data_IF_881526837333
#
_entry.id   IF_881526837333
#
_cell.length_a   1.000
_cell.length_b   1.000
_cell.length_c   1.000
_cell.angle_alpha   90.00
_cell.angle_beta   90.00
_cell.angle_gamma   90.00
#
_symmetry.space_group_name_H-M   'P 1'
#
loop_
_entity.id
_entity.type
_entity.pdbx_description
1 polymer ?
#
# COMPACT_ATOMS: atom_id res chain seq x y z
N UNK A 1 0.17 -5.97 -30.05
CA UNK A 1 1.32 -5.89 -29.38
C UNK A 1 0.95 -4.99 -28.34
N UNK A 2 0.04 -4.21 -27.86
CA UNK A 2 0.33 -2.81 -26.77
C UNK A 2 -0.77 -4.03 -26.04
N UNK A 3 -1.88 -4.50 -26.28
CA UNK A 3 -2.70 -5.26 -25.16
C UNK A 3 -2.06 -5.98 -24.35
N UNK A 4 -1.34 -6.95 -25.14
CA UNK A 4 -0.44 -7.97 -24.41
C UNK A 4 0.49 -7.65 -23.65
N UNK A 5 1.27 -6.26 -23.84
CA UNK A 5 1.93 -6.10 -22.83
C UNK A 5 1.45 -5.24 -21.57
N UNK A 6 0.39 -4.82 -22.27
CA UNK A 6 -0.51 -3.60 -21.12
C UNK A 6 -1.23 -4.99 -19.53
N UNK A 7 -1.50 -5.83 -19.96
CA UNK A 7 -1.80 -7.53 -19.59
C UNK A 7 -0.63 -7.90 -18.19
N UNK A 8 0.34 -7.86 -19.14
CA UNK A 8 1.75 -8.24 -18.52
C UNK A 8 2.20 -7.89 -17.49
N UNK A 9 2.49 -6.14 -17.22
CA UNK A 9 2.47 -5.09 -16.42
C UNK A 9 1.41 -5.14 -15.56
N UNK A 10 0.35 -5.00 -15.89
CA UNK A 10 -1.10 -5.35 -14.66
C UNK A 10 -0.58 -5.97 -13.84
N UNK A 11 -0.28 -7.22 -14.63
CA UNK A 11 -0.41 -8.81 -13.65
C UNK A 11 0.89 -8.87 -12.70
N UNK A 12 1.92 -8.18 -13.34
CA UNK A 12 3.22 -7.80 -12.73
C UNK A 12 3.21 -6.90 -11.22
N UNK A 13 2.30 -6.15 -11.47
CA UNK A 13 2.08 -4.80 -10.31
C UNK A 13 1.48 -5.55 -9.39
N UNK A 14 0.16 -6.49 -9.69
CA UNK A 14 -0.73 -6.62 -9.13
C UNK A 14 0.22 -7.97 -8.28
N UNK A 15 1.01 -8.79 -8.37
CA UNK A 15 1.84 -10.06 -8.15
C UNK A 15 2.90 -9.01 -7.13
N UNK A 16 3.24 -7.76 -7.58
CA UNK A 16 4.45 -7.06 -6.64
C UNK A 16 3.61 -6.58 -4.98
N UNK A 17 2.58 -6.08 -5.81
CA UNK A 17 1.34 -5.52 -4.50
C UNK A 17 1.26 -6.88 -3.32
N UNK A 18 0.48 -7.84 -4.14
CA UNK A 18 0.36 -9.09 -3.29
C UNK A 18 2.05 -9.47 -2.64
N UNK A 19 3.05 -9.76 -3.09
CA UNK A 19 4.49 -9.83 -2.21
C UNK A 19 4.43 -9.61 -1.30
N UNK A 20 4.21 -8.01 -1.69
CA UNK A 20 4.90 -6.96 -0.50
C UNK A 20 3.60 -7.05 0.57
N UNK A 21 2.67 -7.87 1.00
CA UNK A 21 1.18 -7.96 1.53
C UNK A 21 1.84 -8.85 3.04
N UNK A 22 2.37 -9.91 2.69
CA UNK A 22 2.90 -10.46 3.95
C UNK A 22 3.65 -10.21 4.87
N UNK A 23 4.69 -9.36 4.74
CA UNK A 23 5.73 -9.00 5.28
C UNK A 23 5.13 -7.21 5.95
N UNK A 24 4.22 -6.96 4.99
CA UNK A 24 3.63 -5.26 5.89
C UNK A 24 2.49 -5.68 6.25
N UNK A 25 1.72 -6.85 6.22
CA UNK A 25 0.99 -7.24 7.16
C UNK A 25 1.65 -8.27 8.45
N UNK A 26 3.14 -8.40 8.63
CA UNK A 26 3.54 -9.04 9.77
C UNK A 26 3.83 -8.09 10.94
N UNK A 27 4.45 -6.67 10.07
CA UNK A 27 5.60 -5.58 10.48
C UNK A 27 3.96 -4.64 11.43
N UNK A 28 3.07 -4.13 10.59
CA UNK A 28 2.01 -3.51 10.65
C UNK A 28 0.41 -3.84 11.57
N UNK A 29 0.10 -3.43 12.19
CA UNK A 29 -1.02 -3.78 12.82
C UNK A 29 -2.10 -2.82 12.03
N UNK A 30 -2.17 -3.63 10.63
CA UNK A 30 -3.14 -3.24 9.99
C UNK A 30 -3.69 -4.57 9.50
N UNK A 31 -5.24 -4.57 8.91
CA UNK A 31 -6.11 -5.85 7.97
C UNK A 31 -5.81 -5.82 6.63
N UNK A 32 -6.45 -7.01 6.19
CA UNK A 32 -5.34 -7.20 4.68
C UNK A 32 -6.67 -5.79 3.73
N UNK A 33 -7.85 -5.90 3.97
CA UNK A 33 -8.91 -5.33 3.17
C UNK A 33 -8.27 -3.76 3.32
N UNK A 34 -7.89 -2.95 4.64
CA UNK A 34 -7.11 -1.81 4.19
C UNK A 34 -5.60 -1.93 3.65
N UNK A 35 -4.88 -2.72 3.50
CA UNK A 35 -4.03 -3.01 2.99
C UNK A 35 -4.35 -2.80 1.51
N UNK A 36 -5.41 -3.75 0.77
CA UNK A 36 -5.38 -3.79 -0.36
C UNK A 36 -6.32 -2.23 -0.81
N UNK A 37 -7.05 -2.02 0.02
CA UNK A 37 -7.87 -0.55 -0.35
C UNK A 37 -6.83 0.40 -0.75
N UNK A 38 -6.29 0.45 0.22
CA UNK A 38 -5.06 2.00 0.00
C UNK A 38 -3.97 1.77 -0.46
N UNK A 39 -3.46 0.62 -0.97
CA UNK A 39 -2.11 0.78 -2.35
C UNK A 39 -2.69 1.09 -3.46
N UNK A 40 -2.61 1.52 -4.32
CA UNK A 40 -2.38 1.66 -5.71
C UNK A 40 -1.10 1.37 -6.01
N UNK A 41 -1.21 0.86 -7.53
CA UNK A 41 0.09 0.68 -8.03
C UNK A 41 -0.03 1.65 -9.68
N UNK A 42 1.22 2.40 -9.67
CA UNK A 42 1.46 3.29 -10.97
C UNK A 42 2.42 2.69 -11.59
N UNK A 43 1.69 2.59 -13.13
CA UNK A 43 3.18 1.68 -13.81
C UNK A 43 3.45 3.00 -14.97
N UNK A 44 4.96 3.10 -15.07
CA UNK A 44 5.13 4.52 -15.68
C UNK A 44 5.85 3.16 -17.19
N UNK A 45 5.31 4.02 -18.77
CA UNK A 45 5.99 3.31 -19.29
C UNK A 45 7.31 4.62 -20.15
N UNK A 46 8.45 3.98 -20.68
CA UNK A 46 9.33 5.07 -21.25
C UNK A 46 9.90 3.74 -22.39
N UNK A 47 9.44 4.51 -23.40
CA UNK A 47 10.56 4.05 -24.79
C UNK A 47 11.91 4.94 -25.34
N UNK A 48 12.54 4.22 -25.03
CA UNK A 48 13.99 4.67 -25.40
C UNK A 48 14.05 5.13 -27.25
N UNK A 49 15.20 5.52 -27.56
CA UNK A 49 15.48 5.70 -28.72
C UNK A 49 16.13 5.04 -29.45
N UNK A 50 16.85 4.07 -28.82
CA UNK A 50 17.14 2.69 -29.10
C UNK A 50 16.11 1.96 -29.54
N UNK A 51 14.85 2.09 -28.99
CA UNK A 51 14.42 0.68 -29.09
C UNK A 51 13.97 -0.08 -27.91
N UNK A 52 14.87 0.22 -26.90
CA UNK A 52 14.69 -0.77 -25.79
C UNK A 52 13.45 -0.67 -24.64
N UNK A 53 12.87 -0.39 -24.08
CA UNK A 53 11.35 -0.16 -23.39
C UNK A 53 11.50 -0.76 -21.49
N UNK A 54 11.82 0.80 -20.79
CA UNK A 54 11.25 0.25 -19.46
C UNK A 54 10.70 0.79 -18.72
N UNK A 55 10.15 -0.05 -18.00
CA UNK A 55 8.88 -0.24 -17.32
C UNK A 55 9.43 0.06 -15.86
N UNK A 56 8.62 1.04 -15.25
CA UNK A 56 8.99 1.72 -13.54
C UNK A 56 7.41 1.25 -13.01
N UNK A 57 7.41 0.83 -12.34
CA UNK A 57 6.40 0.58 -10.94
C UNK A 57 6.36 1.60 -9.96
N UNK A 58 5.03 2.19 -9.62
CA UNK A 58 5.39 2.68 -8.18
C UNK A 58 4.45 2.16 -7.54
N UNK A 59 4.33 2.24 -5.88
CA UNK A 59 3.35 2.03 -4.86
C UNK A 59 3.12 3.54 -4.51
N UNK A 60 1.83 3.80 -4.44
CA UNK A 60 0.87 4.91 -4.32
C UNK A 60 -0.30 4.75 -3.59
N UNK A 61 -0.48 5.58 -2.07
CA UNK A 61 -1.70 5.42 -1.28
C UNK A 61 -1.60 6.28 -0.17
N UNK A 62 -2.76 6.87 0.39
CA UNK A 62 -2.94 7.65 1.27
C UNK A 62 -2.32 7.40 2.98
N UNK A 63 -2.09 8.13 3.75
CA UNK A 63 -2.05 8.02 4.98
C UNK A 63 -3.26 7.57 5.74
N UNK A 64 -3.13 6.30 6.59
CA UNK A 64 -4.63 5.53 7.05
C UNK A 64 -4.93 5.75 8.02
N UNK A 65 -6.00 6.29 8.21
CA UNK A 65 -6.73 6.81 10.03
C UNK A 65 -5.75 5.99 11.05
N UNK A 66 -6.11 6.52 11.76
CA UNK A 66 -5.27 5.66 13.31
C UNK A 66 -6.27 4.60 13.58
N UNK A 67 -7.36 4.69 13.50
CA UNK A 67 -8.66 3.98 13.83
C UNK A 67 -8.30 2.80 13.14
N UNK A 68 -7.46 2.86 12.07
CA UNK A 68 -7.44 1.55 11.07
C UNK A 68 -6.43 0.45 11.36
N UNK A 69 -5.82 1.22 12.27
CA UNK A 69 -4.49 0.41 13.19
C UNK A 69 -4.93 -0.45 14.70
N UNK A 70 -4.13 -1.17 15.35
CA UNK A 70 -4.81 -1.57 16.18
C UNK A 70 -5.07 -0.78 17.56
N UNK A 71 -5.81 -0.05 17.66
CA UNK A 71 -6.56 1.32 17.93
C UNK A 71 -7.65 1.40 18.95
N UNK A 72 -7.35 1.62 20.62
CA UNK A 72 -8.66 1.35 21.29
C UNK A 72 -8.82 2.53 21.85
N UNK A 73 -10.07 2.65 23.20
CA UNK A 73 -10.03 3.48 23.79
C UNK A 73 -9.88 2.76 25.34
N UNK A 74 -9.08 3.20 26.33
CA UNK A 74 -9.32 2.49 27.78
C UNK A 74 -10.12 2.67 28.64
N UNK A 75 -10.31 2.39 29.61
CA UNK A 75 -11.45 2.59 30.69
C UNK A 75 -11.31 3.79 31.04
N UNK A 76 -10.59 4.70 30.95
CA UNK A 76 -10.13 6.09 31.40
C UNK A 76 -10.45 6.83 30.38
N UNK A 77 -10.76 6.33 29.06
CA UNK A 77 -11.16 6.99 27.73
C UNK A 77 -10.03 7.95 26.83
N UNK A 78 -8.63 7.40 27.49
CA UNK A 78 -7.77 7.40 26.26
C UNK A 78 -7.01 6.97 25.60
N UNK A 79 -6.78 7.49 24.50
CA UNK A 79 -6.47 6.38 23.04
C UNK A 79 -4.87 5.81 23.38
N UNK A 80 -5.35 4.64 22.92
CA UNK A 80 -4.35 3.51 22.79
C UNK A 80 -3.74 2.83 21.61
N UNK A 81 -3.10 3.48 21.14
CA UNK A 81 -2.83 2.83 19.69
C UNK A 81 -1.21 1.95 19.65
N UNK A 82 -1.17 1.42 18.71
CA UNK A 82 0.09 0.36 18.39
C UNK A 82 -0.21 0.12 16.40
N UNK A 83 0.75 0.75 15.86
CA UNK A 83 1.04 1.03 14.94
C UNK A 83 1.68 -0.02 14.49
N UNK A 84 3.17 -0.33 14.73
CA UNK A 84 3.38 -1.75 14.64
C UNK A 84 3.68 -2.74 15.52
N UNK A 85 3.20 -4.38 14.93
CA UNK A 85 3.06 -5.30 15.57
C UNK A 85 4.27 -5.95 17.19
N UNK A 86 5.35 -5.06 16.67
CA UNK A 86 6.02 -5.25 17.45
C UNK A 86 6.87 -4.30 18.25
N UNK A 87 5.56 -3.24 17.98
CA UNK A 87 5.95 -2.41 18.72
C UNK A 87 5.26 -2.12 20.03
N UNK A 88 5.71 -1.17 21.08
CA UNK A 88 5.51 -0.72 22.31
C UNK A 88 3.16 -0.15 21.88
N UNK A 89 2.59 -0.32 22.91
CA UNK A 89 1.02 0.38 22.97
C UNK A 89 1.82 1.50 22.91
N UNK A 90 1.03 2.58 22.62
CA UNK A 90 1.27 3.61 22.79
C UNK A 90 -0.08 4.34 23.14
N UNK A 91 -0.01 5.31 24.84
CA UNK A 91 -1.16 6.41 24.99
C UNK A 91 -0.77 7.50 24.50
N UNK A 92 -2.14 8.25 23.79
CA UNK A 92 -2.36 9.39 23.37
C UNK A 92 -3.00 10.30 24.26
N UNK A 93 -2.72 10.86 24.98
CA UNK A 93 -3.34 11.75 26.19
C UNK A 93 -4.48 12.84 25.43
N UNK A 94 -3.68 13.49 24.06
CA UNK A 94 -4.59 14.64 23.90
C UNK A 94 -5.32 14.01 22.79
N UNK A 95 -5.49 12.67 22.57
CA UNK A 95 -6.37 12.09 21.63
C UNK A 95 -7.66 11.81 21.84
N UNK A 96 -8.42 11.78 21.05
CA UNK A 96 -9.72 11.33 21.62
C UNK A 96 -10.79 10.61 19.91
N UNK A 97 -11.65 9.57 20.37
CA UNK A 97 -12.32 9.13 19.38
C UNK A 97 -13.92 9.99 19.06
N UNK A 98 -13.94 10.07 17.99
CA UNK A 98 -15.61 10.91 17.90
C UNK A 98 -15.80 10.64 16.44
N UNK A 99 -16.92 10.58 16.78
CA UNK A 99 -17.66 11.04 14.94
C UNK A 99 -17.56 12.34 14.52
N UNK A 100 -17.41 12.53 13.16
CA UNK A 100 -17.56 13.93 12.35
C UNK A 100 -17.91 13.34 11.48
N UNK A 101 -19.30 13.93 11.32
CA UNK A 101 -20.68 13.93 10.38
C UNK A 101 -20.61 12.37 9.95
N UNK A 102 -20.41 11.63 9.06
CA UNK A 102 -20.68 10.25 8.90
C UNK A 102 -19.15 9.35 8.93
N UNK A 103 -17.90 9.63 9.91
CA UNK A 103 -16.87 9.84 9.63
C UNK A 103 -16.48 9.43 11.28
N UNK A 104 -15.71 7.88 11.57
CA UNK A 104 -15.59 8.29 12.92
C UNK A 104 -13.98 8.04 12.25
N UNK A 105 -12.71 8.99 13.56
CA UNK A 105 -11.60 8.86 13.94
C UNK A 105 -11.12 9.06 14.76
N UNK A 106 -9.83 8.95 15.02
CA UNK A 106 -9.35 9.26 15.98
C UNK A 106 -8.68 11.13 16.09
N UNK A 107 -9.14 11.31 16.84
CA UNK A 107 -8.77 13.08 17.01
C UNK A 107 -7.95 14.08 17.86
N UNK A 108 -7.73 15.02 17.61
CA UNK A 108 -6.40 15.89 18.34
C UNK A 108 -6.96 17.27 18.66
N UNK A 109 -7.06 17.72 19.56
CA UNK A 109 -7.29 19.55 19.16
C UNK A 109 -6.42 20.02 18.95
N UNK A 110 -6.17 21.22 18.40
CA UNK A 110 -4.81 21.71 17.67
C UNK A 110 -4.68 23.17 18.31
N UNK A 111 -5.56 23.14 19.34
CA UNK A 111 -5.04 24.27 20.60
C UNK A 111 -5.96 24.03 21.92
N UNK A 112 -6.69 24.99 23.07
CA UNK A 112 -6.78 25.11 24.21
C UNK A 112 -8.30 25.03 23.83
N UNK A 113 -9.02 25.50 22.74
CA UNK A 113 -10.47 25.56 22.70
C UNK A 113 -11.01 24.03 22.21
N UNK A 114 -12.07 24.01 21.87
CA UNK A 114 -13.33 22.59 21.50
C UNK A 114 -12.71 22.49 19.92
N UNK A 115 -12.68 23.77 19.19
CA UNK A 115 -12.22 23.20 17.85
C UNK A 115 -10.95 24.55 17.35
N UNK A 116 -9.88 24.56 16.46
CA UNK A 116 -10.08 23.40 15.63
C UNK A 116 -9.70 21.70 16.32
N UNK A 117 -10.45 21.03 15.40
CA UNK A 117 -9.17 19.47 15.91
C UNK A 117 -8.70 19.05 14.27
N UNK A 118 -8.04 17.89 14.04
CA UNK A 118 -7.41 17.39 13.41
C UNK A 118 -7.68 15.53 13.59
N UNK A 119 -7.30 15.12 12.43
CA UNK A 119 -7.91 13.76 12.53
C UNK A 119 -6.13 13.01 12.55
N UNK A 120 -6.17 12.12 13.02
CA UNK A 120 -4.70 11.69 13.70
C UNK A 120 -4.56 10.18 12.36
N UNK A 121 -3.28 10.12 12.19
CA UNK A 121 -3.14 9.16 10.85
C UNK A 121 -2.25 8.61 11.37
N UNK A 122 -1.63 7.07 10.56
CA UNK A 122 -0.58 6.49 10.67
C UNK A 122 0.03 6.39 9.29
N UNK A 123 0.97 5.71 8.74
CA UNK A 123 2.01 5.60 7.93
C UNK A 123 1.24 5.35 6.40
N UNK A 124 0.95 5.74 5.44
CA UNK A 124 0.41 4.87 4.26
C UNK A 124 1.37 3.57 3.56
N UNK A 125 0.76 2.53 3.23
CA UNK A 125 0.99 1.47 2.66
C UNK A 125 2.32 1.83 2.00
N UNK A 126 2.53 2.62 0.83
CA UNK A 126 4.02 3.04 0.53
C UNK A 126 5.03 3.10 1.46
N UNK A 127 5.07 3.79 2.45
CA UNK A 127 5.50 4.24 3.13
C UNK A 127 6.22 2.45 3.82
N UNK A 128 5.26 2.06 4.63
CA UNK A 128 5.41 0.55 4.95
C UNK A 128 6.38 -0.21 3.95
N UNK A 129 6.17 -0.07 2.30
CA UNK A 129 7.01 -0.87 1.81
C UNK A 129 8.09 -0.37 1.97
N UNK A 130 8.44 0.70 1.26
CA UNK A 130 9.42 1.66 1.49
C UNK A 130 10.43 1.49 2.39
N UNK A 131 9.97 1.33 3.53
CA UNK A 131 10.54 1.30 4.78
C UNK A 131 11.51 0.20 5.40
N UNK A 132 11.51 -1.21 4.17
CA UNK A 132 12.00 -2.50 4.28
C UNK A 132 12.58 -2.88 2.70
N UNK A 133 13.88 -2.70 3.05
CA UNK A 133 14.57 -2.41 1.69
C UNK A 133 14.26 -4.36 0.79
N UNK A 134 14.52 -5.08 1.91
CA UNK A 134 14.39 -6.67 1.54
C UNK A 134 13.06 -6.91 1.04
N UNK A 135 11.87 -6.20 1.39
CA UNK A 135 10.56 -6.48 0.80
C UNK A 135 10.68 -5.79 -0.65
N UNK A 136 11.08 -4.56 -0.54
CA UNK A 136 11.42 -4.27 -2.11
C UNK A 136 11.75 -4.44 -2.78
N UNK A 137 13.34 -5.18 -2.20
CA UNK A 137 13.58 -6.63 -3.36
C UNK A 137 12.99 -8.02 -3.49
N UNK A 138 12.64 -7.91 -2.90
CA UNK A 138 11.35 -9.39 -3.42
C UNK A 138 10.47 -8.74 -4.07
N UNK A 139 10.07 -7.68 -3.95
CA UNK A 139 8.39 -7.07 -4.50
C UNK A 139 9.67 -7.10 -6.13
N UNK A 140 10.46 -6.31 -6.46
CA UNK A 140 11.11 -6.03 -7.83
C UNK A 140 11.52 -7.89 -8.25
N UNK A 141 12.17 -8.81 -7.52
CA UNK A 141 12.42 -9.80 -7.91
C UNK A 141 10.68 -10.29 -8.92
N UNK A 142 9.92 -10.50 -7.77
CA UNK A 142 8.54 -11.01 -8.36
C UNK A 142 7.99 -10.26 -9.43
N UNK A 143 7.89 -8.79 -9.43
CA UNK A 143 7.51 -8.46 -10.45
C UNK A 143 8.39 -8.69 -11.84
N UNK A 144 9.35 -8.27 -12.02
CA UNK A 144 10.53 -9.09 -12.96
C UNK A 144 9.95 -10.31 -13.46
N UNK A 145 9.89 -11.02 -13.00
CA UNK A 145 10.11 -12.36 -12.78
C UNK A 145 8.46 -12.80 -13.56
N UNK A 146 7.23 -12.15 -13.00
CA UNK A 146 5.67 -12.17 -13.39
C UNK A 146 5.83 -11.78 -14.30
N UNK A 147 6.58 -10.74 -15.56
CA UNK A 147 6.46 -9.63 -16.32
C UNK A 147 7.28 -10.66 -17.61
N UNK A 148 8.19 -11.18 -17.03
CA UNK A 148 8.95 -11.52 -18.48
C UNK A 148 8.38 -12.98 -18.67
N UNK A 149 7.73 -14.23 -17.77
CA UNK A 149 7.47 -14.70 -18.08
C UNK A 149 5.52 -14.55 -18.60
N UNK A 150 5.38 -13.42 -18.56
CA UNK A 150 3.72 -13.19 -19.44
C UNK A 150 4.18 -12.60 -21.21
N UNK A 151 4.87 -11.95 -21.20
CA UNK A 151 5.68 -11.37 -21.68
C UNK A 151 6.35 -12.67 -23.26
N UNK A 152 6.78 -13.98 -22.53
CA UNK A 152 7.20 -15.02 -23.38
C UNK A 152 5.82 -15.53 -23.93
N UNK A 153 5.08 -16.10 -22.98
CA UNK A 153 3.65 -16.54 -23.37
C UNK A 153 3.15 -15.75 -24.35
N UNK A 154 2.60 -14.59 -23.99
CA UNK A 154 1.96 -13.44 -25.39
C UNK A 154 2.70 -13.75 -26.58
N UNK A 155 4.25 -13.91 -26.23
CA UNK A 155 5.07 -14.24 -27.99
C UNK A 155 4.84 -15.71 -28.33
N UNK A 156 4.72 -16.26 -27.52
CA UNK A 156 4.83 -17.66 -27.76
C UNK A 156 3.25 -17.55 -28.46
N UNK A 157 2.08 -17.46 -28.16
CA UNK A 157 0.98 -17.20 -28.39
C UNK A 157 0.64 -16.85 -29.71
N UNK A 158 1.32 -15.47 -30.44
CA UNK A 158 1.44 -14.64 -31.32
C UNK A 158 2.11 -16.03 -32.32
N UNK A 159 3.44 -15.97 -32.15
CA UNK A 159 4.14 -17.27 -32.93
C UNK A 159 3.54 -18.60 -33.19
N UNK A 160 2.88 -18.66 -32.15
CA UNK A 160 2.06 -20.39 -32.39
C UNK A 160 0.44 -20.26 -33.52
N UNK A 161 0.17 -18.62 -33.66
CA UNK A 161 -1.05 -18.31 -33.76
C UNK A 161 -2.15 -18.41 -33.45
N UNK A 162 -2.23 -18.37 -31.68
CA UNK A 162 -3.73 -18.58 -31.20
C UNK A 162 -4.29 -17.38 -30.22
N UNK A 163 -3.52 -16.48 -31.11
CA UNK A 163 -4.54 -14.89 -31.62
C UNK A 163 -4.23 -14.39 -32.88
N UNK A 164 -5.23 -14.32 -33.34
CA UNK A 164 -5.35 -13.44 -34.56
C UNK A 164 -6.13 -11.79 -34.03
#
# INVERSE_FOLDING_TARGET
>A
PREGSDSALSRAAAAGRTEAKRPVLAEYAIDQSTYLRETRTINHFERSADGSISVAFAFAGYVIPLLQFNTSVDSSGRVVTQVKRNGAAETLNHAFKAQMGPHIGIYERTGAGRFPVKELYGPATPQMMYSNEAVMDAVEEKMADTYNRRIEHEVDALLNGWRR
#
